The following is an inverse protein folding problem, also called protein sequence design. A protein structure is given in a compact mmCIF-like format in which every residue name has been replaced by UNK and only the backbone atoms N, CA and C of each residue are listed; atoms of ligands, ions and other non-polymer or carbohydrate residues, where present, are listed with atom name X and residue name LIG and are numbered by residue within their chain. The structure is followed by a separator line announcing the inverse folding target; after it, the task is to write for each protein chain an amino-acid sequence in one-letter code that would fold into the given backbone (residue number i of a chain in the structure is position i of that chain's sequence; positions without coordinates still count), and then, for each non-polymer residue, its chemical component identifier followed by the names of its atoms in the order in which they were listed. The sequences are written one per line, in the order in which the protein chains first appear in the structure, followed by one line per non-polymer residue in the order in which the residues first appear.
data_IF_222442816675
#
_entry.id   IF_222442816675
#
_cell.length_a   1.000
_cell.length_b   1.000
_cell.length_c   1.000
_cell.angle_alpha   90.00
_cell.angle_beta   90.00
_cell.angle_gamma   90.00
#
_symmetry.space_group_name_H-M   'P 1'
#
loop_
_entity.id
_entity.type
_entity.pdbx_description
1 polymer ?
#
# COMPACT_ATOMS: atom_id res chain seq x y z
N UNK A 1 52.08 -54.38 3.45
CA UNK A 1 51.98 -53.14 3.90
C UNK A 1 49.83 -53.52 3.96
N UNK A 2 49.71 -53.91 4.79
CA UNK A 2 48.09 -53.47 4.69
C UNK A 2 47.53 -52.13 4.64
N UNK A 3 46.58 -51.71 3.80
CA UNK A 3 45.95 -50.21 3.88
C UNK A 3 45.28 -50.39 5.03
N UNK A 4 45.45 -48.97 5.99
CA UNK A 4 44.66 -48.51 7.03
C UNK A 4 43.42 -48.04 5.99
N UNK A 5 42.50 -48.77 6.38
CA UNK A 5 41.02 -48.10 6.10
C UNK A 5 40.92 -46.96 6.69
N UNK A 6 40.52 -45.61 5.89
CA UNK A 6 40.43 -44.39 7.36
C UNK A 6 38.99 -44.82 7.21
N UNK A 7 38.65 -45.39 8.32
CA UNK A 7 37.15 -44.72 9.01
C UNK A 7 36.52 -43.66 8.68
N UNK A 8 35.46 -43.68 7.99
CA UNK A 8 34.57 -42.10 7.53
C UNK A 8 34.53 -41.38 8.95
N UNK A 9 34.90 -40.16 8.79
CA UNK A 9 34.17 -39.23 9.63
C UNK A 9 32.84 -39.17 9.99
N UNK A 10 32.10 -39.49 10.51
CA UNK A 10 30.46 -39.11 11.12
C UNK A 10 30.46 -38.10 11.45
N UNK A 11 29.76 -37.10 9.99
CA UNK A 11 29.55 -35.64 10.35
C UNK A 11 28.75 -34.99 11.87
N UNK A 12 28.96 -34.66 12.58
CA UNK A 12 28.30 -34.29 13.98
C UNK A 12 26.95 -33.60 13.81
N UNK A 13 25.82 -33.77 14.29
CA UNK A 13 24.56 -33.13 13.99
C UNK A 13 24.57 -31.99 14.01
N UNK A 14 25.70 -31.20 14.90
CA UNK A 14 25.84 -30.16 14.98
C UNK A 14 26.73 -29.09 13.71
N UNK A 15 27.50 -30.13 13.29
CA UNK A 15 28.04 -29.75 11.66
C UNK A 15 26.97 -29.84 10.70
N UNK A 16 26.58 -30.72 10.45
CA UNK A 16 24.99 -30.28 9.19
C UNK A 16 24.25 -29.25 9.79
N UNK A 17 23.80 -28.80 11.07
CA UNK A 17 22.69 -27.88 11.47
C UNK A 17 23.59 -26.74 10.59
N UNK A 18 24.71 -26.27 11.48
CA UNK A 18 26.11 -25.23 10.77
C UNK A 18 25.93 -24.73 9.41
N UNK A 19 26.01 -25.89 8.73
CA UNK A 19 25.82 -25.73 7.43
C UNK A 19 24.45 -25.19 6.80
N UNK A 20 24.16 -25.93 7.03
CA UNK A 20 22.12 -26.23 6.54
C UNK A 20 21.78 -24.26 6.74
N UNK A 21 22.14 -23.73 8.31
CA UNK A 21 21.97 -22.39 8.50
C UNK A 21 22.82 -21.53 7.87
N UNK A 22 24.23 -21.65 7.48
CA UNK A 22 24.97 -21.09 6.28
C UNK A 22 24.46 -21.02 5.37
N UNK A 23 23.67 -22.00 4.57
CA UNK A 23 23.37 -22.15 3.44
C UNK A 23 21.77 -20.97 3.51
N UNK A 24 21.04 -21.64 4.52
CA UNK A 24 19.80 -20.74 4.90
C UNK A 24 20.30 -19.02 4.86
N UNK A 25 21.03 -18.88 5.22
CA UNK A 25 21.51 -17.16 5.38
C UNK A 25 22.09 -16.78 4.51
N UNK A 26 22.32 -17.47 3.21
CA UNK A 26 23.01 -16.75 2.01
C UNK A 26 21.96 -16.93 0.98
N UNK A 27 21.12 -17.64 0.89
CA UNK A 27 19.69 -17.60 0.39
C UNK A 27 19.38 -16.62 1.07
N UNK A 28 18.95 -16.14 1.86
CA UNK A 28 18.15 -15.49 2.43
C UNK A 28 18.44 -13.92 2.46
N UNK A 29 20.35 -13.71 2.39
CA UNK A 29 20.91 -12.75 1.93
C UNK A 29 20.91 -12.22 0.33
N UNK A 30 20.89 -13.12 -0.88
CA UNK A 30 20.49 -13.05 -1.85
C UNK A 30 18.87 -12.39 -2.38
N UNK A 31 18.08 -13.15 -1.29
CA UNK A 31 16.46 -12.69 -1.64
C UNK A 31 16.51 -11.35 -1.19
N UNK A 32 17.01 -10.86 -0.35
CA UNK A 32 16.82 -9.39 0.37
C UNK A 32 17.43 -8.02 -0.82
N UNK A 33 19.02 -9.03 -0.94
CA UNK A 33 19.22 -7.93 -2.17
C UNK A 33 19.12 -8.21 -3.42
N UNK A 34 18.11 -8.77 -3.96
CA UNK A 34 17.17 -8.75 -5.40
C UNK A 34 16.45 -8.32 -4.76
N UNK A 35 15.75 -8.40 -3.72
CA UNK A 35 14.05 -7.57 -3.32
C UNK A 35 14.77 -5.62 -3.60
N UNK A 36 15.60 -5.54 -2.83
CA UNK A 36 16.25 -4.40 -3.02
C UNK A 36 17.13 -3.58 -4.10
N UNK A 37 17.32 -4.51 -5.30
CA UNK A 37 17.54 -3.82 -6.58
C UNK A 37 16.12 -3.77 -7.11
N UNK A 38 14.87 -4.73 -6.99
CA UNK A 38 13.65 -5.02 -7.54
C UNK A 38 13.04 -2.79 -7.09
N UNK A 39 13.27 -2.71 -5.77
CA UNK A 39 12.69 -1.63 -5.76
C UNK A 39 13.72 -0.52 -6.33
N UNK A 40 14.79 -1.02 -6.41
CA UNK A 40 15.13 0.40 -6.68
C UNK A 40 15.57 1.26 -8.18
N UNK A 41 15.05 -0.10 -8.75
CA UNK A 41 14.78 -0.23 -10.29
C UNK A 41 13.98 1.01 -10.78
N UNK A 42 12.81 1.23 -10.24
CA UNK A 42 11.95 2.23 -10.60
C UNK A 42 12.71 3.86 -10.29
N UNK A 43 13.03 3.90 -9.33
CA UNK A 43 13.49 4.99 -9.14
C UNK A 43 15.02 5.54 -9.46
N UNK A 44 15.64 4.57 -9.49
CA UNK A 44 16.54 4.59 -10.35
C UNK A 44 16.17 5.33 -12.11
N UNK A 45 15.30 4.96 -12.59
CA UNK A 45 14.91 4.60 -14.08
C UNK A 45 14.65 6.80 -13.93
N UNK A 46 13.64 6.75 -13.07
CA UNK A 46 13.02 7.68 -12.63
C UNK A 46 14.60 9.06 -12.61
N UNK A 47 15.41 8.49 -11.90
CA UNK A 47 16.47 9.65 -11.94
C UNK A 47 17.01 9.60 -13.06
N UNK A 48 17.45 9.04 -13.84
CA UNK A 48 18.60 8.57 -14.74
C UNK A 48 17.39 9.39 -16.28
N UNK A 49 16.48 8.74 -16.29
CA UNK A 49 15.65 9.26 -17.93
C UNK A 49 14.24 9.57 -17.69
N UNK A 50 14.15 10.16 -16.33
CA UNK A 50 12.70 10.55 -16.18
C UNK A 50 12.11 11.52 -17.19
N UNK A 51 13.02 12.74 -17.10
CA UNK A 51 12.96 13.93 -17.83
C UNK A 51 12.52 13.66 -19.96
N UNK A 52 13.77 12.36 -19.93
CA UNK A 52 13.56 12.14 -21.20
C UNK A 52 12.25 11.39 -21.71
N UNK A 53 11.45 10.60 -20.94
CA UNK A 53 10.58 9.61 -20.90
C UNK A 53 9.09 10.55 -21.07
N UNK A 54 9.10 11.84 -20.25
CA UNK A 54 8.27 12.56 -19.53
C UNK A 54 7.95 13.63 -21.06
N UNK A 55 9.17 13.94 -21.44
CA UNK A 55 9.15 15.15 -22.51
C UNK A 55 8.91 14.56 -23.96
N UNK A 56 9.34 13.31 -24.03
CA UNK A 56 8.57 12.32 -25.64
C UNK A 56 7.57 11.86 -25.42
N UNK A 57 6.59 12.05 -23.79
CA UNK A 57 5.22 12.12 -23.36
C UNK A 57 4.41 12.85 -24.01
N UNK A 58 4.86 14.11 -23.09
CA UNK A 58 4.46 15.62 -23.59
C UNK A 58 4.30 15.98 -25.09
N UNK A 59 5.54 15.68 -25.44
CA UNK A 59 5.64 16.15 -27.04
C UNK A 59 4.50 15.60 -28.37
N UNK A 60 4.13 14.58 -27.77
CA UNK A 60 2.93 14.06 -28.63
C UNK A 60 1.24 14.10 -27.84
N UNK A 61 1.16 14.77 -26.64
CA UNK A 61 0.02 14.62 -25.52
C UNK A 61 -0.37 16.35 -26.12
N UNK A 62 0.48 17.33 -25.41
CA UNK A 62 0.64 18.67 -25.31
C UNK A 62 0.62 19.79 -26.52
N UNK A 63 1.15 19.12 -28.03
CA UNK A 63 1.88 19.46 -28.96
C UNK A 63 0.31 20.89 -29.65
N UNK A 64 0.35 21.94 -29.13
CA UNK A 64 -0.25 23.02 -29.89
C UNK A 64 -1.70 23.00 -28.94
N UNK A 65 -1.59 22.27 -27.77
CA UNK A 65 -2.58 22.79 -26.68
C UNK A 65 -2.42 23.83 -25.66
N UNK A 66 -3.30 24.76 -25.51
CA UNK A 66 -2.99 25.40 -24.18
C UNK A 66 -4.72 25.41 -23.41
N UNK A 67 -5.52 24.49 -24.09
CA UNK A 67 -6.81 24.03 -22.83
C UNK A 67 -6.40 23.07 -22.29
N UNK A 68 -6.55 22.81 -21.21
CA UNK A 68 -7.05 22.16 -20.02
C UNK A 68 -7.77 21.16 -20.53
N UNK A 69 -9.06 20.75 -21.05
CA UNK A 69 -9.51 20.39 -21.33
C UNK A 69 -9.14 19.41 -22.59
N UNK A 70 -8.79 19.81 -23.52
CA UNK A 70 -8.02 19.17 -24.69
C UNK A 70 -7.20 18.33 -24.35
N UNK A 71 -5.97 19.08 -23.05
CA UNK A 71 -4.44 18.51 -22.76
C UNK A 71 -5.06 16.66 -22.61
N UNK A 72 -6.31 17.15 -21.26
CA UNK A 72 -7.03 16.25 -20.22
C UNK A 72 -7.05 15.09 -21.22
N UNK A 73 -7.81 15.05 -22.34
CA UNK A 73 -8.51 14.11 -23.16
C UNK A 73 -7.46 13.55 -24.29
N UNK A 74 -6.68 14.18 -24.71
CA UNK A 74 -5.39 13.74 -25.61
C UNK A 74 -4.43 12.76 -24.16
N UNK A 75 -4.02 13.19 -23.04
CA UNK A 75 -3.33 12.22 -22.10
C UNK A 75 -4.08 11.18 -22.21
N UNK A 76 -5.47 11.25 -21.57
CA UNK A 76 -6.32 9.94 -21.22
C UNK A 76 -6.29 8.81 -22.52
N UNK A 77 -6.33 9.71 -24.10
CA UNK A 77 -6.32 8.67 -25.22
C UNK A 77 -4.86 7.77 -25.14
N UNK A 78 -3.94 8.94 -24.98
CA UNK A 78 -2.44 8.12 -25.29
C UNK A 78 -2.36 6.97 -23.77
N UNK A 79 -3.22 6.83 -22.58
CA UNK A 79 -2.88 6.41 -21.55
C UNK A 79 -3.69 5.36 -21.80
N UNK A 80 -5.25 5.26 -22.54
CA UNK A 80 -5.97 4.24 -22.85
C UNK A 80 -5.20 3.36 -24.29
N UNK A 81 -4.37 3.79 -24.90
CA UNK A 81 -3.41 3.11 -26.01
C UNK A 81 -2.68 2.72 -25.81
N UNK A 82 -1.86 3.04 -24.97
CA UNK A 82 -0.49 2.62 -24.26
C UNK A 82 -0.52 1.67 -23.04
N UNK A 83 -1.02 1.97 -22.29
CA UNK A 83 -1.41 1.56 -20.71
C UNK A 83 -1.73 0.03 -21.04
N UNK A 84 -1.12 -1.01 -20.65
CA UNK A 84 -1.73 -2.56 -20.15
C UNK A 84 -1.97 -2.53 -18.61
N UNK A 85 -3.38 -3.29 -18.41
CA UNK A 85 -3.73 -3.57 -16.85
C UNK A 85 -2.70 -5.15 -16.27
N UNK A 86 -2.19 -4.85 -15.90
CA UNK A 86 -1.54 -6.50 -15.26
C UNK A 86 -3.03 -7.08 -14.91
N UNK A 87 -4.08 -6.68 -13.90
CA UNK A 87 -4.68 -7.42 -13.20
C UNK A 87 -5.75 -8.16 -14.36
N UNK A 88 -6.01 -7.62 -15.62
CA UNK A 88 -7.09 -8.22 -16.40
C UNK A 88 -6.83 -9.64 -17.27
N UNK A 89 -5.24 -10.18 -16.72
CA UNK A 89 -4.92 -11.46 -17.08
C UNK A 89 -5.21 -12.58 -16.12
N UNK A 90 -5.85 -13.53 -16.20
CA UNK A 90 -6.40 -14.31 -15.36
C UNK A 90 -5.19 -15.61 -15.40
N UNK A 91 -5.23 -15.37 -13.99
CA UNK A 91 -3.89 -16.68 -13.24
C UNK A 91 -3.82 -18.28 -14.24
N UNK A 92 -5.31 -18.28 -14.02
CA UNK A 92 -5.52 -19.57 -14.54
C UNK A 92 -5.21 -19.72 -16.05
N UNK A 93 -5.38 -18.95 -16.79
CA UNK A 93 -4.54 -18.86 -18.38
C UNK A 93 -3.21 -18.59 -18.43
N UNK A 94 -2.37 -18.14 -17.08
CA UNK A 94 -0.70 -17.96 -17.33
C UNK A 94 -0.09 -19.29 -16.61
N UNK A 95 0.96 -19.39 -17.74
CA UNK A 95 2.21 -20.48 -17.72
C UNK A 95 2.91 -20.44 -16.07
N UNK A 96 3.09 -21.70 -16.12
CA UNK A 96 3.63 -21.80 -14.37
C UNK A 96 4.86 -20.16 -14.15
N UNK A 97 5.70 -20.02 -15.25
CA UNK A 97 6.93 -19.13 -15.80
C UNK A 97 5.94 -17.82 -15.34
N UNK A 98 4.99 -17.19 -15.82
CA UNK A 98 4.51 -16.02 -15.86
C UNK A 98 3.66 -15.78 -14.50
N UNK A 99 3.34 -16.65 -14.24
CA UNK A 99 2.73 -17.12 -12.38
C UNK A 99 3.68 -16.61 -11.51
N UNK A 100 5.53 -16.87 -11.92
CA UNK A 100 6.12 -16.71 -11.08
C UNK A 100 6.33 -15.47 -11.27
N UNK A 101 6.73 -14.98 -12.44
CA UNK A 101 6.95 -13.32 -12.48
C UNK A 101 5.85 -12.68 -12.35
N UNK A 102 4.25 -12.89 -11.93
CA UNK A 102 3.68 -12.01 -12.32
C UNK A 102 3.66 -12.09 -10.32
N UNK A 103 4.13 -13.08 -9.64
CA UNK A 103 4.45 -13.08 -8.30
C UNK A 103 5.81 -12.30 -7.64
N UNK A 104 6.68 -11.54 -9.00
CA UNK A 104 7.94 -10.97 -8.23
C UNK A 104 7.01 -9.49 -9.12
N UNK A 105 5.78 -8.69 -9.63
CA UNK A 105 5.59 -8.21 -10.12
C UNK A 105 5.52 -7.79 -11.69
N UNK A 106 6.32 -8.85 -12.32
CA UNK A 106 6.57 -8.62 -13.95
C UNK A 106 5.43 -8.82 -14.46
N UNK A 107 5.09 -8.18 -15.71
CA UNK A 107 3.93 -8.21 -16.55
C UNK A 107 4.46 -7.77 -17.96
N UNK A 108 3.52 -8.51 -18.77
CA UNK A 108 3.46 -8.22 -20.42
C UNK A 108 2.81 -6.76 -20.37
N UNK A 109 3.49 -5.58 -21.28
CA UNK A 109 2.59 -4.70 -21.73
C UNK A 109 1.87 -5.05 -23.29
N UNK A 110 1.62 -3.99 -23.63
CA UNK A 110 0.18 -4.20 -25.09
C UNK A 110 1.20 -4.80 -26.17
N UNK A 111 2.47 -4.34 -26.03
CA UNK A 111 3.52 -4.87 -27.26
C UNK A 111 3.78 -5.89 -26.95
N UNK A 112 3.66 -6.77 -25.62
CA UNK A 112 4.22 -8.21 -25.29
C UNK A 112 5.75 -8.08 -24.96
N UNK A 113 6.06 -6.84 -24.13
CA UNK A 113 7.40 -6.78 -23.72
C UNK A 113 7.14 -6.97 -22.29
N UNK A 114 7.74 -7.34 -21.47
CA UNK A 114 8.25 -7.76 -19.64
C UNK A 114 8.33 -6.49 -19.19
N UNK A 115 7.69 -6.12 -18.53
CA UNK A 115 8.29 -5.35 -17.30
C UNK A 115 7.43 -5.37 -15.94
N UNK A 116 8.45 -4.49 -15.24
CA UNK A 116 8.19 -4.65 -13.99
C UNK A 116 7.02 -3.29 -13.31
N UNK A 117 6.03 -3.59 -12.78
CA UNK A 117 5.07 -3.04 -13.04
C UNK A 117 4.72 -2.13 -11.10
N UNK A 118 5.08 -3.42 -9.83
CA UNK A 118 5.32 -2.68 -8.95
C UNK A 118 5.91 -3.88 -8.28
N UNK A 119 7.16 -3.90 -7.38
CA UNK A 119 7.46 -4.41 -6.77
C UNK A 119 6.75 -4.92 -5.99
N UNK A 120 6.41 -6.10 -5.14
CA UNK A 120 6.28 -7.04 -4.14
C UNK A 120 4.51 -5.97 -3.87
N UNK A 121 3.92 -5.65 -4.95
CA UNK A 121 2.62 -4.59 -4.58
C UNK A 121 2.22 -3.82 -3.57
N UNK A 122 3.49 -3.06 -3.16
CA UNK A 122 3.64 -2.72 -1.77
C UNK A 122 4.53 -1.25 -1.75
N UNK A 123 5.26 -0.87 -2.62
CA UNK A 123 6.13 0.17 -3.23
C UNK A 123 5.07 1.38 -4.11
N UNK A 124 5.48 2.37 -3.52
CA UNK A 124 5.04 3.21 -4.54
C UNK A 124 5.94 3.32 -5.86
N UNK A 125 5.58 3.62 -7.21
CA UNK A 125 5.99 3.89 -8.43
C UNK A 125 6.25 4.80 -8.74
N UNK A 126 7.15 5.76 -9.22
CA UNK A 126 7.02 7.15 -9.85
C UNK A 126 6.29 7.18 -11.13
N UNK A 127 5.80 8.46 -11.68
CA UNK A 127 4.85 8.44 -12.54
C UNK A 127 5.58 8.01 -14.22
N UNK A 128 6.53 8.23 -14.01
CA UNK A 128 8.27 8.36 -15.26
C UNK A 128 8.07 6.59 -15.33
N UNK A 129 8.15 5.71 -14.21
CA UNK A 129 8.66 4.46 -14.20
C UNK A 129 7.14 3.70 -15.08
N UNK A 130 6.02 4.46 -14.57
CA UNK A 130 4.21 3.93 -15.12
C UNK A 130 4.14 4.40 -17.06
N UNK A 131 5.12 5.66 -17.11
CA UNK A 131 5.40 5.90 -18.87
C UNK A 131 6.10 4.91 -19.39
N UNK A 132 7.22 4.42 -18.78
CA UNK A 132 8.43 3.38 -19.31
C UNK A 132 7.61 2.21 -19.35
N UNK A 133 7.24 1.52 -18.61
CA UNK A 133 6.39 0.50 -17.95
C UNK A 133 5.59 0.01 -19.25
N UNK A 134 4.88 0.99 -19.00
CA UNK A 134 3.13 1.12 -19.68
C UNK A 134 2.40 -0.14 -19.34
N UNK A 135 2.82 -0.14 -17.89
CA UNK A 135 1.75 -1.12 -16.94
C UNK A 135 1.63 0.35 -16.01
N UNK A 136 -0.46 -0.07 -15.94
CA UNK A 136 -1.05 0.85 -15.06
C UNK A 136 -2.48 0.27 -14.84
N UNK A 137 -3.01 1.15 -13.99
CA UNK A 137 -4.01 0.29 -12.92
C UNK A 137 -4.60 1.83 -12.39
N UNK A 138 -6.24 1.94 -12.05
CA UNK A 138 -6.64 3.24 -11.72
C UNK A 138 -5.97 4.20 -10.53
N UNK A 139 -4.60 3.83 -10.15
CA UNK A 139 -4.13 4.41 -9.23
C UNK A 139 -2.72 4.80 -10.38
N UNK A 140 -2.61 4.47 -11.04
CA UNK A 140 -1.39 4.37 -11.87
C UNK A 140 -1.79 5.72 -13.06
N UNK A 141 -2.75 5.28 -13.46
CA UNK A 141 -3.44 6.16 -14.68
C UNK A 141 -4.02 7.75 -13.55
N UNK A 142 -4.35 7.50 -12.70
CA UNK A 142 -4.49 8.69 -11.88
C UNK A 142 -3.41 9.41 -11.74
N UNK A 143 -2.21 8.62 -10.95
CA UNK A 143 -0.53 9.55 -10.97
C UNK A 143 0.07 10.17 -12.01
N UNK A 144 -0.26 9.16 -13.20
CA UNK A 144 0.43 9.43 -14.65
C UNK A 144 -0.12 10.97 -15.01
N UNK A 145 -1.90 10.94 -15.51
CA UNK A 145 -2.48 11.93 -15.64
C UNK A 145 -2.40 13.24 -15.06
N UNK A 146 -2.14 13.03 -13.45
CA UNK A 146 -2.11 14.10 -12.46
C UNK A 146 -0.60 14.85 -12.85
N UNK A 147 0.40 13.61 -12.81
CA UNK A 147 2.04 14.30 -13.60
C UNK A 147 1.79 14.83 -14.50
N UNK A 148 1.44 14.38 -15.68
CA UNK A 148 1.48 15.18 -16.86
C UNK A 148 0.61 16.55 -17.48
N UNK A 149 -0.40 16.43 -16.37
CA UNK A 149 -1.01 17.68 -16.29
C UNK A 149 -0.56 18.93 -15.56
N UNK A 150 0.04 18.62 -14.74
CA UNK A 150 1.00 19.28 -13.37
C UNK A 150 2.04 20.01 -14.37
N UNK A 151 2.72 18.81 -15.34
CA UNK A 151 4.01 19.47 -15.86
C UNK A 151 3.83 20.94 -17.18
N UNK A 152 2.34 20.62 -17.33
CA UNK A 152 1.62 21.88 -18.47
C UNK A 152 0.97 22.92 -17.46
N UNK A 153 1.23 22.92 -16.44
CA UNK A 153 0.69 23.83 -15.54
C UNK A 153 -0.36 23.78 -15.11
N UNK A 154 -1.25 22.82 -15.27
CA UNK A 154 -2.61 22.57 -15.01
C UNK A 154 -2.78 21.88 -13.46
N UNK A 155 -3.02 22.81 -12.78
CA UNK A 155 -3.58 22.48 -11.17
C UNK A 155 -4.14 21.04 -11.20
N UNK A 156 -3.84 20.15 -10.75
CA UNK A 156 -4.49 18.87 -10.89
C UNK A 156 -4.29 18.08 -9.60
N UNK A 157 -4.82 17.39 -9.18
CA UNK A 157 -4.66 16.14 -7.20
C UNK A 157 -4.79 14.49 -7.65
N UNK A 158 -4.66 13.89 -6.62
CA UNK A 158 -5.56 12.47 -6.92
C UNK A 158 -6.60 12.31 -6.10
N UNK A 159 -7.50 11.72 -6.58
CA UNK A 159 -8.68 11.54 -5.51
C UNK A 159 -8.61 9.49 -5.42
N UNK A 160 -8.95 9.21 -4.13
CA UNK A 160 -9.48 7.92 -4.04
C UNK A 160 -10.01 7.32 -2.97
N UNK A 161 -10.62 6.32 -3.26
CA UNK A 161 -11.21 5.66 -2.37
C UNK A 161 -10.68 4.28 -1.47
N UNK A 162 -9.70 4.77 -0.41
CA UNK A 162 -8.88 3.47 -0.40
C UNK A 162 -9.64 2.24 0.42
N UNK A 163 -11.15 2.27 0.75
CA UNK A 163 -11.50 1.18 1.32
C UNK A 163 -12.27 0.40 0.14
N UNK A 164 -12.21 0.66 -0.75
CA UNK A 164 -12.75 0.06 -2.10
C UNK A 164 -11.87 0.22 -3.79
N UNK A 165 -10.78 0.63 -3.49
CA UNK A 165 -9.25 0.17 -3.94
C UNK A 165 -9.54 0.99 -5.79
N UNK A 166 -9.96 2.28 -5.67
CA UNK A 166 -10.58 2.78 -6.64
C UNK A 166 -9.52 4.23 -6.30
N UNK A 167 -9.00 5.05 -7.64
CA UNK A 167 -8.64 6.10 -7.28
C UNK A 167 -8.71 6.97 -9.18
N UNK A 168 -8.75 8.38 -8.99
CA UNK A 168 -9.26 9.08 -10.44
C UNK A 168 -8.38 10.38 -9.90
N UNK A 169 -8.31 10.91 -10.74
CA UNK A 169 -8.09 12.06 -11.11
C UNK A 169 -9.04 13.59 -10.82
N UNK A 170 -8.73 14.30 -10.21
CA UNK A 170 -9.41 16.12 -10.14
C UNK A 170 -8.30 17.08 -11.03
N UNK A 171 -9.12 17.99 -11.87
CA UNK A 171 -8.20 18.88 -12.18
C UNK A 171 -9.12 20.28 -12.82
N UNK A 172 -8.07 21.16 -12.43
CA UNK A 172 -8.79 23.07 -12.33
C UNK A 172 -8.57 23.93 -13.70
N UNK A 173 -9.66 24.26 -14.67
CA UNK A 173 -9.83 24.79 -15.41
C UNK A 173 -10.60 26.23 -15.09
N UNK A 174 -9.46 27.38 -14.71
CA UNK A 174 -10.00 28.41 -14.08
C UNK A 174 -10.53 28.13 -12.47
N UNK A 175 -11.81 28.24 -11.87
CA UNK A 175 -12.22 28.41 -10.77
C UNK A 175 -12.97 26.88 -11.15
N UNK A 176 -13.44 26.65 -11.99
CA UNK A 176 -14.12 25.13 -12.42
C UNK A 176 -13.12 23.68 -11.97
N UNK A 177 -13.80 23.17 -11.09
CA UNK A 177 -13.07 21.26 -11.06
C UNK A 177 -13.53 20.78 -11.82
N UNK A 178 -13.04 19.73 -12.54
CA UNK A 178 -13.40 18.62 -13.17
C UNK A 178 -13.15 17.17 -12.83
N UNK A 179 -13.86 16.63 -12.49
CA UNK A 179 -13.83 15.22 -12.37
C UNK A 179 -13.58 13.68 -13.03
N UNK A 180 -12.09 13.33 -13.52
CA UNK A 180 -11.60 12.93 -14.23
C UNK A 180 -11.16 11.61 -13.65
N UNK A 181 -11.93 10.20 -14.02
CA UNK A 181 -11.29 8.53 -14.00
C UNK A 181 -10.97 8.28 -15.30
N UNK A 182 -9.07 8.56 -15.38
CA UNK A 182 -8.60 8.49 -16.85
C UNK A 182 -8.46 6.74 -16.81
N UNK A 183 -8.90 6.06 -15.75
CA UNK A 183 -8.91 4.23 -16.01
C UNK A 183 -9.84 4.00 -16.70
N UNK A 184 -11.57 4.84 -16.55
CA UNK A 184 -12.66 4.15 -17.54
C UNK A 184 -12.42 4.68 -18.78
N UNK A 185 -12.67 3.14 -19.53
CA UNK A 185 -12.53 3.53 -20.92
C UNK A 185 -13.59 4.10 -22.11
N UNK A 186 -15.02 3.97 -21.39
CA UNK A 186 -16.09 4.34 -22.12
C UNK A 186 -16.36 5.79 -21.84
N UNK A 187 -16.41 6.39 -20.29
CA UNK A 187 -16.30 7.58 -19.93
C UNK A 187 -15.50 8.42 -19.01
N UNK A 188 -14.38 8.85 -19.42
CA UNK A 188 -13.58 9.22 -18.15
C UNK A 188 -13.64 10.52 -16.87
N UNK A 189 -15.21 11.46 -17.79
CA UNK A 189 -15.79 12.58 -17.60
C UNK A 189 -16.56 12.29 -16.05
N UNK A 190 -16.56 12.64 -14.62
CA UNK A 190 -17.82 12.30 -14.03
C UNK A 190 -18.47 13.58 -13.41
N UNK A 191 -19.48 13.02 -14.19
CA UNK A 191 -20.92 14.58 -14.49
C UNK A 191 -21.69 14.33 -12.40
N UNK A 192 -21.76 13.39 -11.88
CA UNK A 192 -21.96 13.03 -10.96
C UNK A 192 -21.83 12.62 -9.63
N UNK A 193 -20.64 13.15 -8.72
CA UNK A 193 -19.75 12.48 -8.01
C UNK A 193 -20.43 11.51 -6.69
N UNK A 194 -21.74 12.30 -6.28
CA UNK A 194 -22.68 11.55 -5.77
C UNK A 194 -23.36 9.70 -6.51
N UNK A 195 -23.79 9.69 -7.34
CA UNK A 195 -24.30 8.67 -8.15
C UNK A 195 -23.13 8.32 -8.20
N UNK A 196 -21.64 8.54 -8.67
CA UNK A 196 -20.26 7.74 -9.04
C UNK A 196 -20.25 6.86 -7.21
N UNK A 197 -20.04 7.41 -6.68
CA UNK A 197 -19.82 6.92 -5.64
C UNK A 197 -20.76 5.86 -4.96
N UNK A 198 -22.66 6.51 -4.88
CA UNK A 198 -23.19 5.25 -4.39
C UNK A 198 -23.08 4.52 -5.31
N UNK A 199 -22.65 4.05 -6.95
CA UNK A 199 -22.52 2.89 -7.74
C UNK A 199 -21.31 2.16 -6.81
N UNK A 200 -20.24 2.65 -6.65
CA UNK A 200 -19.34 1.99 -6.17
C UNK A 200 -18.86 1.42 -4.72
N UNK A 201 -19.94 2.08 -3.95
CA UNK A 201 -20.40 2.08 -2.69
C UNK A 201 -18.94 2.70 -1.74
N UNK A 202 -18.50 3.75 -1.97
CA UNK A 202 -17.60 4.14 -1.32
C UNK A 202 -17.92 4.51 0.49
N UNK A 203 -16.79 4.50 0.79
CA UNK A 203 -16.51 4.30 2.63
C UNK A 203 -15.97 5.63 3.09
N UNK A 204 -15.21 6.41 2.14
CA UNK A 204 -14.37 7.16 2.47
C UNK A 204 -13.72 7.86 1.34
N UNK A 205 -13.50 9.21 0.99
CA UNK A 205 -12.93 9.80 -0.12
C UNK A 205 -11.27 10.86 0.17
N UNK A 206 -10.52 10.83 0.07
CA UNK A 206 -9.55 11.44 0.32
C UNK A 206 -8.98 12.29 -1.27
N UNK A 207 -8.54 13.28 -1.16
CA UNK A 207 -7.36 14.24 -2.32
C UNK A 207 -6.40 14.15 -1.86
N UNK A 208 -5.22 13.89 -2.62
CA UNK A 208 -4.04 14.78 -2.47
C UNK A 208 -3.50 15.11 -3.50
N UNK A 209 -2.55 15.72 -3.42
CA UNK A 209 -1.36 16.73 -4.12
C UNK A 209 -0.42 15.33 -4.29
N UNK A 210 0.29 14.66 -5.72
CA UNK A 210 1.61 13.99 -5.57
C UNK A 210 2.83 13.94 -5.10
N UNK A 211 2.93 15.70 -4.86
CA UNK A 211 4.14 16.47 -4.88
C UNK A 211 4.28 16.17 -2.65
N UNK A 212 3.25 15.99 -2.06
CA UNK A 212 2.87 16.44 -0.77
C UNK A 212 1.67 14.96 -0.75
N UNK A 213 2.13 13.61 -0.36
CA UNK A 213 1.25 12.56 -0.20
C UNK A 213 0.73 12.05 0.35
N UNK A 214 1.30 13.05 2.12
CA UNK A 214 1.18 13.09 3.42
C UNK A 214 0.07 13.81 3.92
N UNK A 215 0.00 15.02 2.82
CA UNK A 215 -1.74 16.18 3.35
C UNK A 215 -2.65 15.95 2.26
N UNK A 216 -3.64 15.21 3.27
CA UNK A 216 -4.76 14.42 2.40
C UNK A 216 -5.99 15.33 3.27
N UNK A 217 -6.89 15.53 2.19
CA UNK A 217 -8.28 16.40 2.58
C UNK A 217 -9.20 15.27 2.03
N UNK A 218 -9.78 15.48 3.34
CA UNK A 218 -11.32 14.78 3.08
C UNK A 218 -12.22 15.44 2.45
N UNK A 219 -12.56 14.41 0.71
CA UNK A 219 -13.82 15.62 -0.19
C UNK A 219 -14.58 14.32 0.42
N UNK A 220 -15.40 13.33 1.17
CA UNK A 220 -16.32 12.67 1.06
C UNK A 220 -17.32 13.02 0.80
N UNK A 221 -18.22 14.32 1.36
CA UNK A 221 -18.85 14.41 1.14
C UNK A 221 -19.20 15.25 -0.30
N UNK A 222 -18.34 15.17 -1.20
CA UNK A 222 -18.95 15.46 -2.33
C UNK A 222 -19.13 14.11 -3.15
N UNK A 223 -18.77 12.47 -3.01
CA UNK A 223 -19.05 11.77 -3.26
C UNK A 223 -20.54 10.97 -2.46
N UNK A 224 -20.58 10.74 -1.38
CA UNK A 224 -21.60 10.12 -0.65
C UNK A 224 -21.74 10.80 0.46
N UNK A 225 -23.41 10.25 0.78
CA UNK A 225 -23.88 10.39 1.95
C UNK A 225 -23.20 9.95 3.54
N UNK A 226 -23.02 10.57 4.50
CA UNK A 226 -21.76 10.17 5.66
C UNK A 226 -22.87 9.75 7.06
N UNK A 227 -23.02 9.06 7.64
CA UNK A 227 -22.94 9.11 9.29
C UNK A 227 -22.07 9.05 10.10
N UNK A 228 -21.99 9.40 11.07
CA UNK A 228 -20.53 9.60 12.13
C UNK A 228 -20.60 8.13 13.05
N UNK A 229 -19.35 7.65 13.25
CA UNK A 229 -18.83 6.67 14.25
C UNK A 229 -18.06 6.66 15.05
N UNK A 230 -18.70 6.78 16.16
CA UNK A 230 -18.32 7.08 17.37
C UNK A 230 -17.59 5.84 17.97
N UNK A 231 -16.16 5.66 18.17
CA UNK A 231 -15.42 4.40 18.78
C UNK A 231 -14.94 4.74 20.49
N UNK A 232 -15.91 4.37 21.44
CA UNK A 232 -14.71 4.29 22.69
C UNK A 232 -14.27 3.14 22.96
N UNK A 233 -13.08 3.30 23.10
CA UNK A 233 -11.78 2.05 23.28
C UNK A 233 -11.57 2.44 24.53
N UNK A 234 -11.99 1.30 25.09
CA UNK A 234 -11.33 0.48 27.23
C UNK A 234 -10.63 -0.17 26.43
N UNK A 235 -9.95 -0.81 28.06
CA UNK A 235 -9.44 -1.45 28.89
C UNK A 235 -9.81 -2.30 30.12
N UNK A 236 -10.77 -2.94 30.31
CA UNK A 236 -11.19 -3.11 32.01
C UNK A 236 -12.63 -2.08 32.08
N UNK A 237 -13.34 -1.64 31.32
CA UNK A 237 -13.79 -0.41 31.75
C UNK A 237 -13.48 0.65 31.99
N UNK A 238 -11.93 1.15 31.76
CA UNK A 238 -11.72 2.03 31.72
C UNK A 238 -11.44 2.78 30.21
N UNK A 239 -11.63 4.10 30.07
CA UNK A 239 -10.76 4.37 28.61
C UNK A 239 -9.59 4.71 28.42
N UNK A 240 -9.40 4.45 27.23
CA UNK A 240 -8.11 4.29 26.36
C UNK A 240 -7.41 5.44 25.98
N UNK A 241 -6.59 6.18 26.04
CA UNK A 241 -6.48 7.38 25.41
C UNK A 241 -4.87 7.42 24.53
N UNK A 242 -5.49 7.84 23.39
CA UNK A 242 -4.12 7.81 22.22
C UNK A 242 -3.98 6.39 21.65
N UNK A 243 -5.13 5.99 21.69
CA UNK A 243 -5.32 4.41 20.79
C UNK A 243 -4.96 4.62 19.81
N UNK A 244 -4.28 3.96 18.73
CA UNK A 244 -5.00 4.22 17.49
C UNK A 244 -5.87 3.08 16.99
N UNK A 245 -6.99 3.63 16.07
CA UNK A 245 -8.23 3.17 15.82
C UNK A 245 -8.20 3.42 13.93
N UNK A 246 -8.06 1.94 13.59
CA UNK A 246 -8.60 2.04 12.31
C UNK A 246 -9.88 1.34 11.74
N UNK A 247 -10.17 1.50 11.02
CA UNK A 247 -11.54 1.49 10.51
C UNK A 247 -11.49 0.70 8.86
N UNK A 248 -11.81 -0.37 8.94
CA UNK A 248 -11.96 -1.03 7.51
C UNK A 248 -13.08 -1.80 7.23
N UNK A 249 -13.32 -1.69 5.36
CA UNK A 249 -14.22 -1.80 5.18
C UNK A 249 -14.60 -3.80 4.40
N UNK A 250 -14.79 -4.28 4.84
CA UNK A 250 -15.50 -5.38 4.39
C UNK A 250 -16.16 -5.77 2.92
N UNK A 251 -16.58 -4.21 2.18
CA UNK A 251 -17.26 -4.48 1.06
C UNK A 251 -16.20 -5.36 0.18
N UNK A 252 -15.19 -5.17 -0.34
CA UNK A 252 -14.38 -5.49 -1.45
C UNK A 252 -14.25 -7.44 -1.07
N UNK A 253 -13.75 -8.15 0.06
CA UNK A 253 -14.17 -8.80 0.45
C UNK A 253 -15.21 -10.03 0.24
N UNK A 254 -15.89 -9.46 0.50
CA UNK A 254 -17.37 -9.91 0.16
C UNK A 254 -17.97 -9.71 -0.88
N UNK A 255 -18.13 -8.95 -1.98
CA UNK A 255 -18.37 -8.68 -3.05
C UNK A 255 -17.17 -9.29 -4.18
N UNK A 256 -15.61 -10.03 -3.65
CA UNK A 256 -14.58 -10.27 -4.38
C UNK A 256 -13.91 -10.97 -4.10
N UNK A 257 -14.34 -12.50 -2.81
CA UNK A 257 -13.39 -13.44 -1.63
C UNK A 257 -12.36 -13.84 -2.54
N UNK A 258 -12.35 -13.89 -3.87
CA UNK A 258 -10.95 -14.67 -4.37
C UNK A 258 -10.16 -13.59 -4.57
N UNK A 259 -10.12 -12.32 -4.64
CA UNK A 259 -9.38 -11.21 -5.05
C UNK A 259 -8.89 -10.72 -3.66
N UNK A 260 -9.90 -10.47 -2.95
CA UNK A 260 -9.31 -9.92 -1.63
C UNK A 260 -9.85 -10.78 -0.59
N UNK A 261 -8.45 -11.10 0.25
CA UNK A 261 -8.53 -12.39 1.47
C UNK A 261 -8.92 -11.17 2.99
N UNK A 262 -8.30 -10.49 2.87
CA UNK A 262 -8.50 -9.31 3.89
C UNK A 262 -9.66 -8.12 3.79
N UNK A 263 -9.96 -7.30 5.07
CA UNK A 263 -10.59 -5.88 4.62
C UNK A 263 -10.12 -5.10 4.76
N UNK A 264 -10.70 -3.84 3.58
CA UNK A 264 -9.23 -2.79 3.18
C UNK A 264 -9.71 -1.73 3.83
N UNK A 265 -8.24 -1.50 3.82
CA UNK A 265 -7.98 0.22 4.98
C UNK A 265 -8.83 1.14 4.37
N UNK A 266 -9.77 1.63 5.49
CA UNK A 266 -10.43 3.22 5.08
C UNK A 266 -9.54 4.04 5.39
N UNK A 267 -9.57 4.44 7.17
CA UNK A 267 -9.24 5.79 7.65
C UNK A 267 -8.86 5.37 9.03
N UNK A 268 -7.90 5.96 10.01
CA UNK A 268 -7.36 6.29 10.91
C UNK A 268 -7.25 7.22 11.50
N UNK A 269 -7.39 7.28 13.07
CA UNK A 269 -7.39 8.03 14.32
C UNK A 269 -7.01 7.46 15.48
N UNK A 270 -6.33 8.88 16.50
CA UNK A 270 -6.70 8.63 17.91
C UNK A 270 -7.64 8.60 18.16
N UNK A 271 -7.46 8.21 19.89
CA UNK A 271 -8.22 8.65 20.79
C UNK A 271 -7.90 9.68 21.66
N UNK A 272 -8.78 10.46 22.11
CA UNK A 272 -9.32 11.57 22.92
C UNK A 272 -8.61 10.95 24.40
N UNK A 273 -8.36 12.01 25.59
CA UNK A 273 -8.32 12.08 26.59
C UNK A 273 -9.58 10.73 27.37
N UNK A 274 -10.54 11.07 26.78
CA UNK A 274 -12.17 10.48 27.53
C UNK A 274 -12.22 8.90 26.77
N UNK A 275 -10.95 8.40 25.85
CA UNK A 275 -10.76 7.07 24.95
C UNK A 275 -11.65 6.98 23.99
N UNK A 276 -12.26 8.45 23.52
CA UNK A 276 -13.49 8.20 22.56
C UNK A 276 -12.33 8.98 20.61
N UNK A 277 -12.56 8.08 19.53
CA UNK A 277 -12.34 9.06 18.49
C UNK A 277 -13.75 9.31 17.79
N UNK A 278 -13.88 9.76 16.39
CA UNK A 278 -14.77 9.84 15.68
C UNK A 278 -14.48 9.56 14.08
N UNK A 279 -15.30 9.23 13.20
CA UNK A 279 -15.08 9.34 12.20
C UNK A 279 -16.63 9.72 11.17
N UNK A 280 -16.24 9.86 9.83
CA UNK A 280 -17.40 10.73 9.15
C UNK A 280 -17.52 9.94 7.82
N UNK A 281 -18.32 8.65 7.77
CA UNK A 281 -17.97 7.53 6.86
C UNK A 281 -19.39 6.77 6.06
N UNK A 282 -19.46 6.79 5.17
CA UNK A 282 -20.37 6.21 4.33
C UNK A 282 -21.10 4.94 4.86
N UNK A 283 -22.44 4.80 3.92
CA UNK A 283 -22.98 3.55 4.79
C UNK A 283 -22.83 2.36 4.85
N UNK A 284 -22.55 1.70 5.55
CA UNK A 284 -22.08 0.23 5.43
C UNK A 284 -21.81 -0.68 6.84
N UNK A 285 -21.40 -1.19 7.32
CA UNK A 285 -21.00 -2.36 7.96
C UNK A 285 -19.25 -1.90 7.95
N UNK A 286 -18.53 -1.68 9.20
CA UNK A 286 -17.46 -1.62 8.91
C UNK A 286 -16.36 -2.41 10.03
N UNK A 287 -15.46 -3.38 10.04
CA UNK A 287 -14.63 -3.62 10.80
C UNK A 287 -13.52 -2.74 11.60
N UNK A 288 -13.87 -2.60 13.10
CA UNK A 288 -13.08 -1.68 13.83
C UNK A 288 -11.82 -2.49 14.37
N UNK A 289 -10.60 -1.77 14.85
CA UNK A 289 -9.46 -2.51 14.69
C UNK A 289 -8.93 -0.97 15.90
N UNK A 290 -8.31 -1.71 17.37
CA UNK A 290 -8.10 -0.82 18.12
C UNK A 290 -6.34 -1.09 18.69
N UNK A 291 -5.56 -0.45 18.35
CA UNK A 291 -4.12 -1.01 19.45
C UNK A 291 -3.37 0.18 19.97
N UNK A 292 -2.93 -0.47 21.11
CA UNK A 292 -1.69 0.50 22.23
C UNK A 292 -0.84 -0.08 22.59
N UNK A 293 0.06 0.16 21.90
CA UNK A 293 1.60 -0.77 22.68
C UNK A 293 2.03 0.63 23.89
N UNK A 294 2.96 0.10 25.32
CA UNK A 294 3.21 0.51 26.01
C UNK A 294 4.69 -0.32 26.66
N UNK A 295 5.84 0.23 26.47
CA UNK A 295 6.49 -0.51 26.32
C UNK A 295 6.86 -1.96 25.73
N UNK A 296 7.28 -3.19 26.30
CA UNK A 296 6.89 -4.25 26.10
C UNK A 296 5.73 -4.62 25.47
N UNK A 297 4.59 -4.62 26.13
CA UNK A 297 3.28 -4.77 26.10
C UNK A 297 2.18 -3.96 25.17
N UNK A 298 1.91 -4.70 24.18
CA UNK A 298 0.80 -4.15 22.98
C UNK A 298 -0.88 -5.13 23.35
N UNK A 299 -1.73 -3.88 22.90
CA UNK A 299 -2.70 -4.47 23.32
C UNK A 299 -3.26 -3.92 21.99
N UNK A 300 -4.64 -5.04 21.79
CA UNK A 300 -5.63 -4.89 20.43
C UNK A 300 -6.89 -5.49 20.81
N UNK A 301 -7.86 -4.95 20.32
CA UNK A 301 -8.98 -5.04 20.20
C UNK A 301 -9.86 -5.20 18.17
N UNK A 302 -11.07 -5.90 18.49
CA UNK A 302 -11.57 -5.78 17.46
C UNK A 302 -13.39 -5.56 17.46
N UNK A 303 -13.70 -5.08 17.08
CA UNK A 303 -15.51 -4.55 17.13
C UNK A 303 -15.76 -3.90 15.59
N UNK A 304 -17.48 -4.28 15.14
CA UNK A 304 -18.30 -4.15 14.49
C UNK A 304 -19.02 -2.66 14.84
N UNK A 305 -18.87 -2.29 13.43
CA UNK A 305 -20.32 -0.76 13.22
C UNK A 305 -20.53 -0.57 12.14
N UNK A 306 -22.45 -0.20 12.21
CA UNK A 306 -22.88 -0.46 11.42
C UNK A 306 -23.22 1.21 10.96
N UNK A 307 -22.78 1.80 9.86
CA UNK A 307 -23.07 3.53 9.84
C UNK A 307 -24.02 3.54 8.97
N UNK A 308 -24.97 4.47 9.43
CA UNK A 308 -26.21 4.65 8.71
C UNK A 308 -26.29 6.31 8.22
N UNK A 309 -26.33 6.94 7.40
CA UNK A 309 -26.07 8.00 6.96
C UNK A 309 -26.71 8.82 7.45
N UNK A 310 -26.52 10.09 7.90
CA UNK A 310 -27.34 11.32 8.80
C UNK A 310 -27.72 10.65 10.35
N UNK A 311 -26.97 9.65 10.47
CA UNK A 311 -26.70 8.86 11.80
C UNK A 311 -25.71 9.67 13.28
N UNK A 312 -25.68 9.20 13.86
CA UNK A 312 -24.68 8.50 14.17
C UNK A 312 -24.58 6.74 15.06
N UNK A 313 -23.63 6.64 15.04
CA UNK A 313 -23.24 4.89 15.56
C UNK A 313 -22.35 4.82 16.58
N UNK A 314 -22.53 4.61 17.67
CA UNK A 314 -21.71 4.35 18.97
C UNK A 314 -20.92 2.69 18.65
N UNK A 315 -19.54 2.52 18.97
CA UNK A 315 -19.01 1.38 19.00
C UNK A 315 -18.16 0.95 20.02
N UNK A 316 -18.60 0.36 20.93
CA UNK A 316 -17.22 0.01 22.00
C UNK A 316 -15.91 -1.09 21.81
N UNK A 317 -14.88 -0.44 21.74
CA UNK A 317 -13.92 -1.45 21.58
C UNK A 317 -13.32 -1.51 22.83
N UNK A 318 -13.14 -2.68 22.68
CA UNK A 318 -12.12 -3.63 24.37
C UNK A 318 -10.85 -4.16 23.65
N UNK A 319 -10.01 -3.35 24.13
CA UNK A 319 -8.34 -4.34 24.12
C UNK A 319 -8.09 -5.08 25.32
N UNK A 320 -7.48 -6.02 24.45
CA UNK A 320 -7.29 -7.16 25.24
C UNK A 320 -5.28 -7.41 25.15
N UNK A 321 -4.42 -8.09 26.08
CA UNK A 321 -3.61 -8.04 25.40
C UNK A 321 -2.97 -8.94 24.29
N UNK A 322 -2.12 -8.46 23.34
CA UNK A 322 -1.86 -9.01 22.14
C UNK A 322 -0.49 -9.65 22.52
N UNK A 323 -0.85 -10.67 22.92
CA UNK A 323 0.46 -12.27 23.21
C UNK A 323 1.41 -12.12 21.93
N UNK A 324 1.03 -11.83 21.15
CA UNK A 324 1.96 -12.16 19.49
C UNK A 324 2.92 -11.07 19.79
N UNK A 325 2.08 -10.33 19.35
CA UNK A 325 3.07 -8.69 19.19
C UNK A 325 3.89 -8.88 19.99
N UNK A 326 3.63 -8.55 21.55
CA UNK A 326 4.27 -8.74 22.71
C UNK A 326 5.38 -9.55 22.91
N UNK A 327 5.02 -11.09 22.60
CA UNK A 327 6.13 -11.62 22.72
C UNK A 327 7.19 -11.50 21.92
N UNK A 328 7.33 -11.13 20.75
CA UNK A 328 8.14 -10.62 19.76
C UNK A 328 8.58 -9.62 19.65
N UNK A 329 8.27 -8.59 20.74
CA UNK A 329 8.82 -7.21 20.71
C UNK A 329 9.90 -7.74 22.32
N UNK A 330 9.33 -8.38 23.26
CA UNK A 330 9.93 -8.64 24.29
C UNK A 330 11.42 -9.67 23.37
N UNK A 331 10.99 -10.54 22.51
CA UNK A 331 11.81 -11.28 22.13
C UNK A 331 13.32 -10.21 21.25
N UNK A 332 13.08 -9.74 20.68
CA UNK A 332 13.71 -8.68 19.86
C UNK A 332 14.35 -7.66 20.61
N UNK A 333 13.65 -7.42 21.80
CA UNK A 333 14.47 -6.61 22.93
C UNK A 333 15.55 -7.55 23.83
N UNK A 334 15.09 -8.51 24.71
CA UNK A 334 16.18 -9.15 25.21
C UNK A 334 17.10 -9.81 25.07
N UNK A 335 16.81 -10.84 23.71
CA UNK A 335 18.04 -11.39 23.01
C UNK A 335 19.01 -10.53 22.53
N UNK A 336 18.92 -9.45 22.02
CA UNK A 336 20.31 -8.37 21.67
C UNK A 336 20.55 -7.47 23.01
N UNK A 337 20.04 -7.41 24.23
CA UNK A 337 20.40 -7.08 25.30
C UNK A 337 21.29 -8.50 25.54
N UNK A 338 20.98 -9.27 25.96
CA UNK A 338 21.67 -10.40 26.69
C UNK A 338 22.22 -11.10 25.45
N UNK A 339 23.04 -11.24 24.62
CA UNK A 339 23.75 -11.15 23.69
C UNK A 339 24.90 -10.23 24.11
N UNK A 340 24.26 -8.26 24.11
CA UNK A 340 25.14 -6.96 24.38
C UNK A 340 25.88 -7.92 25.71
N UNK A 341 25.28 -8.14 26.70
CA UNK A 341 25.80 -8.04 27.84
C UNK A 341 26.80 -9.22 28.19
N UNK A 342 26.81 -10.91 27.16
CA UNK A 342 27.60 -11.80 27.68
C UNK A 342 29.16 -11.32 26.50
N UNK A 343 29.17 -10.25 25.64
CA UNK A 343 29.93 -9.86 24.50
C UNK A 343 30.34 -8.68 25.80
N UNK A 344 29.73 -7.79 26.51
CA UNK A 344 30.63 -6.77 27.58
C UNK A 344 31.21 -7.78 28.81
N UNK A 345 30.84 -9.02 29.19
CA UNK A 345 31.02 -9.65 30.45
C UNK A 345 32.25 -10.51 29.66
N UNK A 346 32.13 -10.93 29.08
CA UNK A 346 33.17 -11.84 28.21
C UNK A 346 34.54 -10.45 27.84
N UNK A 347 34.41 -9.51 27.07
CA UNK A 347 35.27 -8.73 27.58
C UNK A 347 35.68 -8.17 28.42
N UNK A 348 35.34 -7.86 29.61
CA UNK A 348 35.61 -7.49 30.96
C UNK A 348 36.47 -8.52 31.73
N UNK A 349 35.87 -10.15 31.62
CA UNK A 349 36.71 -11.28 32.18
C UNK A 349 38.22 -11.46 31.59
N UNK A 350 38.31 -10.72 30.25
CA UNK A 350 39.53 -10.99 29.20
C UNK A 350 40.32 -9.84 29.63
N UNK A 351 40.25 -8.62 29.93
CA UNK A 351 41.01 -7.67 30.29
C UNK A 351 41.26 -7.65 32.02
N UNK A 352 40.41 -8.43 32.53
CA UNK A 352 41.00 -8.93 34.24
C UNK A 352 42.06 -9.79 34.06
N UNK A 353 42.20 -10.81 33.32
CA UNK A 353 42.83 -11.80 33.27
C UNK A 353 44.58 -11.22 32.23
N UNK A 354 44.51 -10.35 31.86
CA UNK A 354 45.88 -9.44 31.29
C UNK A 354 46.33 -8.82 32.52
#
# INVERSE_FOLDING_TARGET
MSPKTSKPLKATPKYVLRKFMRVTIKILMAYVALSLVLIAIPHAYKFIWGDKITSEVLSKVSSNTTDPKELALRIYSWEQQNFANPYFIQPENMSLIEKLLAGYGFYYDKQGEVHLFRPFNIFPVPPQWVLHSKLANCEEYAKVFVYLMSQEGVKARIVRAPGEDHAWAEYYVENYKIIFDPSNPKNPVIVNPKQFGQLKNFSYVEAYDPANPDHKEDVSDEYIERGRLIVKVVKGNEPVSGATVEVLSTYLRERFPKRYDAPRYVVVNETGKDGTTQFKLGPKEYKIMGKKCSFLICWKGESTGKVIAGSTTYAKLELRVDYVTTSILCALTIIPTGVLMLVIHKRYVYQRQQ
#
